data_IF_970438008717
#
_entry.id   IF_970438008717
#
_cell.length_a   1.000
_cell.length_b   1.000
_cell.length_c   1.000
_cell.angle_alpha   90.00
_cell.angle_beta   90.00
_cell.angle_gamma   90.00
#
_symmetry.space_group_name_H-M   'P 1'
#
loop_
_entity.id
_entity.type
_entity.pdbx_description
1 polymer ?
#
# COMPACT_ATOMS: atom_id res chain seq x y z
N UNK A 1 -35.61 -11.06 -14.40
CA UNK A 1 -34.68 -11.04 -14.95
C UNK A 1 -34.16 -9.99 -15.18
N UNK A 2 -32.60 -9.25 -14.28
CA UNK A 2 -32.29 -8.12 -14.55
C UNK A 2 -31.57 -8.37 -16.01
N UNK A 3 -31.55 -7.06 -17.05
CA UNK A 3 -31.06 -6.99 -18.32
C UNK A 3 -29.76 -7.04 -18.14
N UNK A 4 -28.96 -7.65 -19.23
CA UNK A 4 -27.33 -8.09 -19.10
C UNK A 4 -26.47 -6.36 -18.51
N UNK A 5 -26.80 -5.62 -19.21
CA UNK A 5 -26.43 -4.09 -19.51
C UNK A 5 -26.93 -3.62 -17.58
N UNK A 6 -27.81 -4.30 -16.79
CA UNK A 6 -27.62 -3.95 -15.42
C UNK A 6 -26.73 -4.23 -14.83
N UNK A 7 -26.42 -5.80 -14.82
CA UNK A 7 -25.49 -6.45 -13.94
C UNK A 7 -24.00 -5.82 -14.46
N UNK A 8 -23.55 -5.72 -15.50
CA UNK A 8 -22.17 -5.31 -15.60
C UNK A 8 -22.10 -3.85 -15.40
N UNK A 9 -23.14 -3.36 -15.14
CA UNK A 9 -22.67 -1.83 -14.73
C UNK A 9 -22.53 -1.73 -12.84
N UNK A 10 -23.36 -2.88 -12.17
CA UNK A 10 -23.27 -3.15 -10.60
C UNK A 10 -22.00 -4.01 -10.41
N UNK A 11 -21.47 -4.88 -11.05
CA UNK A 11 -20.09 -5.34 -11.12
C UNK A 11 -19.00 -4.17 -11.10
N UNK A 12 -19.24 -3.14 -12.09
CA UNK A 12 -18.30 -1.77 -12.19
C UNK A 12 -18.74 -1.17 -10.72
N UNK A 13 -19.36 -1.02 -10.63
CA UNK A 13 -19.81 0.01 -9.41
C UNK A 13 -19.13 -0.33 -8.15
N UNK A 14 -19.27 -1.88 -8.33
CA UNK A 14 -18.95 -2.76 -6.94
C UNK A 14 -17.51 -2.95 -6.98
N UNK A 15 -17.01 -2.72 -7.70
CA UNK A 15 -15.05 -2.82 -8.43
C UNK A 15 -14.81 -1.63 -8.02
N UNK A 16 -15.33 -0.42 -8.65
CA UNK A 16 -15.17 0.20 -8.48
C UNK A 16 -14.75 1.40 -6.51
N UNK A 17 -15.88 0.78 -5.84
CA UNK A 17 -16.09 1.19 -4.44
C UNK A 17 -15.35 0.34 -3.80
N UNK A 18 -14.70 -0.88 -4.35
CA UNK A 18 -13.44 -1.62 -3.60
C UNK A 18 -12.14 -0.83 -3.70
N UNK A 19 -12.23 0.05 -4.51
CA UNK A 19 -10.62 0.34 -4.80
C UNK A 19 -10.61 2.27 -4.34
N UNK A 20 -11.60 2.25 -4.01
CA UNK A 20 -11.90 3.81 -3.62
C UNK A 20 -11.65 4.08 -2.43
N UNK A 21 -10.64 3.61 -1.11
CA UNK A 21 -9.70 4.06 -0.66
C UNK A 21 -8.25 4.61 -0.90
N UNK A 22 -8.01 3.57 -2.11
CA UNK A 22 -6.74 3.36 -2.62
C UNK A 22 -5.80 5.06 -2.90
N UNK A 23 -6.75 5.85 -3.56
CA UNK A 23 -6.54 7.28 -3.54
C UNK A 23 -6.23 7.82 -2.56
N UNK A 24 -7.16 7.78 -1.28
CA UNK A 24 -6.51 8.43 -0.18
C UNK A 24 -5.25 7.75 0.58
N UNK A 25 -5.15 6.57 0.61
CA UNK A 25 -3.78 5.82 0.93
C UNK A 25 -2.81 6.24 0.41
N UNK A 26 -2.89 6.59 -1.29
CA UNK A 26 -1.82 7.23 -2.08
C UNK A 26 -1.22 8.04 -1.69
N UNK A 27 -2.50 8.98 -1.73
CA UNK A 27 -2.00 11.02 -1.02
C UNK A 27 -1.24 10.67 0.04
N UNK A 28 -1.89 9.79 1.28
CA UNK A 28 -1.58 10.26 2.22
C UNK A 28 0.07 9.68 2.38
N UNK A 29 0.40 8.72 1.73
CA UNK A 29 1.90 7.72 1.38
C UNK A 29 2.51 9.27 0.80
N UNK A 30 2.16 9.66 0.02
CA UNK A 30 3.05 10.77 -0.96
C UNK A 30 3.36 11.71 0.36
N UNK A 31 2.45 12.58 0.89
CA UNK A 31 2.60 13.39 1.96
C UNK A 31 3.31 12.84 2.93
N UNK A 32 3.53 11.54 3.08
CA UNK A 32 4.31 10.51 4.66
C UNK A 32 5.60 10.72 3.58
N UNK A 33 5.69 10.22 2.68
CA UNK A 33 7.03 10.44 1.84
C UNK A 33 8.14 11.61 2.07
N UNK A 34 7.07 13.00 1.37
CA UNK A 34 7.60 14.27 1.47
C UNK A 34 7.93 14.11 3.08
N UNK A 35 7.39 13.94 3.77
CA UNK A 35 7.86 15.02 5.34
C UNK A 35 9.12 13.64 6.06
N UNK A 36 9.02 12.34 5.16
CA UNK A 36 10.09 11.20 5.46
C UNK A 36 11.46 11.76 5.07
N UNK A 37 11.18 12.06 3.38
CA UNK A 37 12.56 13.01 2.83
C UNK A 37 12.69 14.57 3.50
N UNK A 38 12.06 15.27 3.90
CA UNK A 38 12.65 16.44 4.89
C UNK A 38 13.27 15.85 6.28
N UNK A 39 12.71 15.10 7.29
CA UNK A 39 13.06 14.53 8.05
C UNK A 39 14.63 13.89 7.93
N UNK A 40 14.57 12.67 7.30
CA UNK A 40 15.83 12.26 6.54
C UNK A 40 17.06 13.03 6.12
N UNK A 41 16.33 14.02 5.36
CA UNK A 41 17.41 15.32 4.68
C UNK A 41 17.98 15.96 5.58
N UNK A 42 17.54 16.62 6.80
CA UNK A 42 17.95 17.44 7.75
C UNK A 42 18.56 16.51 9.16
N UNK A 43 18.37 14.95 9.52
CA UNK A 43 19.02 14.45 9.95
C UNK A 43 20.39 13.93 9.92
N UNK A 44 20.12 13.11 8.52
CA UNK A 44 21.32 12.48 7.72
C UNK A 44 21.86 12.60 6.00
N UNK A 45 21.58 14.45 5.96
CA UNK A 45 21.96 14.72 4.08
C UNK A 45 20.87 14.00 3.16
N UNK A 46 21.18 14.10 2.06
CA UNK A 46 21.25 13.40 0.69
C UNK A 46 20.45 12.09 0.93
N UNK A 47 21.46 11.39 1.62
CA UNK A 47 20.85 9.91 1.68
C UNK A 47 20.22 9.89 2.68
N UNK A 48 20.14 10.43 3.46
CA UNK A 48 18.98 9.81 4.30
C UNK A 48 17.58 10.64 3.96
N UNK A 49 17.52 11.53 3.11
CA UNK A 49 16.47 11.88 2.21
C UNK A 49 16.03 10.48 1.16
N UNK A 50 16.81 10.46 0.52
CA UNK A 50 16.68 9.24 -0.08
C UNK A 50 16.21 7.78 0.40
N UNK A 51 17.21 7.73 1.50
CA UNK A 51 16.69 6.77 2.22
C UNK A 51 14.88 6.71 3.05
N UNK A 52 14.84 7.57 3.40
CA UNK A 52 13.30 7.34 3.91
C UNK A 52 11.98 7.69 2.99
N UNK A 53 12.61 8.53 1.99
CA UNK A 53 11.66 8.72 1.15
C UNK A 53 10.83 7.00 0.45
N UNK A 54 12.48 6.44 0.08
CA UNK A 54 12.37 5.50 -1.00
C UNK A 54 12.06 4.01 -0.02
N UNK A 55 11.74 4.04 1.47
CA UNK A 55 11.32 2.91 2.42
C UNK A 55 9.92 3.63 2.02
N UNK A 56 9.88 4.62 2.28
CA UNK A 56 8.18 4.92 2.66
C UNK A 56 6.98 4.52 0.57
N UNK A 57 8.01 5.22 -0.49
CA UNK A 57 7.72 4.26 -1.73
C UNK A 57 7.89 3.01 -1.73
N UNK A 58 8.80 2.06 -1.34
CA UNK A 58 8.43 0.80 -1.36
C UNK A 58 7.19 0.14 -0.61
N UNK A 59 6.88 0.53 0.27
CA UNK A 59 5.44 0.27 0.91
C UNK A 59 4.41 0.56 0.55
N UNK A 60 4.15 1.47 0.31
CA UNK A 60 3.29 2.62 -0.95
C UNK A 60 2.99 1.56 -2.41
N UNK A 61 3.95 1.43 -2.85
CA UNK A 61 3.81 0.06 -3.86
C UNK A 61 3.62 -1.55 -3.93
N UNK A 62 4.04 -1.67 -3.03
CA UNK A 62 3.78 -3.10 -2.29
C UNK A 62 2.26 -3.11 -2.07
N UNK A 63 1.79 -2.37 -1.26
CA UNK A 63 0.88 -2.54 -0.84
C UNK A 63 -1.03 -1.84 -1.25
N UNK A 64 0.19 -0.96 -2.42
CA UNK A 64 -0.95 -0.55 -3.81
C UNK A 64 -1.21 -1.83 -4.66
N UNK A 65 -0.13 -2.93 -4.73
CA UNK A 65 0.13 -3.53 -5.91
C UNK A 65 -1.48 -4.72 -5.44
N UNK A 66 -0.77 -5.18 -4.24
CA UNK A 66 -1.82 -6.08 -3.31
C UNK A 66 -2.73 -5.77 -3.34
N UNK A 67 -3.21 -4.55 -2.88
CA UNK A 67 -4.67 -4.40 -3.01
C UNK A 67 -5.28 -4.46 -4.03
N UNK A 68 -4.56 -3.79 -5.27
CA UNK A 68 -5.42 -3.82 -6.74
C UNK A 68 -5.46 -5.23 -7.48
N UNK A 69 -4.44 -6.28 -7.26
CA UNK A 69 -3.99 -7.67 -7.23
C UNK A 69 -5.47 -8.61 -6.59
N UNK A 70 -5.96 -8.72 -5.19
CA UNK A 70 -6.47 -8.70 -4.76
C UNK A 70 -8.28 -8.45 -5.05
N UNK A 71 -8.19 -7.14 -5.30
CA UNK A 71 -9.59 -6.53 -5.68
C UNK A 71 -9.73 -7.34 -7.18
N UNK A 72 -8.95 -7.62 -7.82
CA UNK A 72 -9.12 -8.17 -9.27
C UNK A 72 -9.07 -9.81 -9.25
N UNK A 73 -8.42 -10.66 -8.05
CA UNK A 73 -8.87 -11.89 -7.79
C UNK A 73 -9.91 -12.68 -7.49
N UNK A 74 -10.54 -11.48 -6.52
CA UNK A 74 -12.31 -11.34 -5.34
C UNK A 74 -13.15 -11.04 -7.06
N UNK A 75 -12.93 -10.10 -7.89
CA UNK A 75 -13.65 -9.79 -9.19
C UNK A 75 -13.71 -11.11 -9.92
N UNK A 76 -12.48 -11.91 -10.09
CA UNK A 76 -13.04 -13.09 -11.04
C UNK A 76 -13.33 -14.32 -10.55
N UNK A 77 -13.03 -14.50 -8.65
CA UNK A 77 -13.16 -16.09 -8.48
C UNK A 77 -13.23 -15.74 -6.84
N UNK A 78 -13.51 -15.14 -6.05
CA UNK A 78 -13.48 -15.38 -4.63
C UNK A 78 -12.43 -15.90 -3.98
N UNK A 79 -13.08 -17.21 -4.48
CA UNK A 79 -11.96 -18.60 -3.94
C UNK A 79 -10.55 -18.29 -4.14
N UNK A 80 -10.24 -17.18 -5.19
CA UNK A 80 -8.70 -16.93 -5.31
C UNK A 80 -7.98 -16.48 -4.52
N UNK A 81 -8.67 -15.13 -3.94
CA UNK A 81 -8.65 -13.83 -2.74
C UNK A 81 -7.54 -14.88 -2.04
N UNK A 82 -7.74 -16.29 -1.35
CA UNK A 82 -6.57 -16.66 -0.28
C UNK A 82 -5.47 -17.31 -0.97
N UNK A 83 -5.17 -17.52 -1.92
CA UNK A 83 -4.06 -18.06 -2.48
C UNK A 83 -3.20 -17.44 -3.11
N UNK A 84 -4.05 -16.10 -4.09
CA UNK A 84 -3.06 -14.62 -4.15
C UNK A 84 -2.56 -14.28 -2.91
N UNK A 85 -3.53 -13.91 -2.01
CA UNK A 85 -3.14 -13.52 -0.68
C UNK A 85 -1.69 -14.09 -0.46
N UNK A 86 -1.80 -15.28 0.43
CA UNK A 86 -0.75 -15.76 0.22
C UNK A 86 0.57 -16.25 -0.43
N UNK A 87 0.39 -16.10 -1.57
CA UNK A 87 1.12 -16.07 -3.04
C UNK A 87 2.05 -14.52 -2.54
N UNK A 88 1.17 -13.30 -3.14
CA UNK A 88 1.65 -11.98 -2.97
C UNK A 88 2.33 -12.09 -1.37
N UNK A 89 1.97 -12.37 -0.34
CA UNK A 89 2.86 -12.35 1.24
C UNK A 89 4.25 -12.71 0.94
N UNK A 90 3.91 -13.59 0.49
CA UNK A 90 5.37 -15.18 0.52
C UNK A 90 6.18 -13.81 -1.04
N UNK A 91 5.75 -13.71 -1.64
CA UNK A 91 6.70 -12.89 -2.61
C UNK A 91 7.31 -11.58 -2.12
N UNK A 92 5.83 -10.45 -1.56
CA UNK A 92 6.44 -9.40 -0.89
C UNK A 92 7.93 -9.57 -0.03
N UNK A 93 7.47 -10.92 0.97
CA UNK A 93 8.72 -11.05 2.33
C UNK A 93 9.71 -11.22 1.35
N UNK A 94 9.90 -12.16 0.22
CA UNK A 94 11.09 -12.42 -0.23
C UNK A 94 11.83 -11.56 -0.62
N UNK A 95 11.50 -10.43 -1.72
CA UNK A 95 11.66 -9.36 -2.23
C UNK A 95 12.25 -8.39 -1.39
N UNK A 96 11.35 -7.68 -0.46
CA UNK A 96 11.78 -7.13 0.79
C UNK A 96 12.61 -7.49 1.18
N UNK A 97 13.30 -9.25 1.73
CA UNK A 97 14.56 -9.18 2.48
C UNK A 97 15.99 -9.29 1.49
N UNK A 98 15.17 -9.62 0.37
CA UNK A 98 16.05 -9.60 -0.88
C UNK A 98 16.94 -7.88 -1.30
N UNK A 99 15.46 -6.91 -1.20
CA UNK A 99 16.30 -5.56 -1.07
C UNK A 99 17.34 -5.11 0.78
N UNK A 100 16.49 -5.76 0.99
CA UNK A 100 17.41 -5.63 2.51
C UNK A 100 18.77 -6.06 2.72
N UNK A 101 18.94 -7.82 2.30
CA UNK A 101 20.31 -7.89 1.92
C UNK A 101 21.09 -6.80 0.99
N UNK A 102 21.09 -6.93 0.04
CA UNK A 102 21.69 -5.70 -0.74
C UNK A 102 21.74 -4.52 -0.43
N UNK A 103 20.98 -4.10 -0.18
CA UNK A 103 21.27 -1.99 0.25
C UNK A 103 21.80 -2.72 1.63
N UNK A 104 21.85 -3.52 2.41
CA UNK A 104 22.72 -3.60 3.76
C UNK A 104 24.67 -4.38 3.43
N UNK A 105 23.98 -4.89 1.88
CA UNK A 105 25.90 -5.20 1.60
C UNK A 105 26.26 -3.76 0.86
N UNK A 106 26.09 -2.85 0.36
CA UNK A 106 26.04 -1.88 -0.35
C UNK A 106 26.69 -0.76 0.69
N UNK A 107 26.94 -0.81 1.88
CA UNK A 107 27.24 0.21 3.12
C UNK A 107 26.92 1.45 2.96
N UNK A 108 25.27 1.75 2.04
CA UNK A 108 24.85 3.09 2.31
C UNK A 108 24.25 3.42 3.20
N UNK A 109 24.76 4.84 3.38
CA UNK A 109 24.79 5.55 4.58
C UNK A 109 23.04 5.65 4.81
N UNK A 110 21.94 6.03 3.89
CA UNK A 110 20.36 5.84 3.69
C UNK A 110 20.10 4.56 4.36
N UNK A 111 20.64 3.37 4.82
CA UNK A 111 20.20 2.08 5.31
C UNK A 111 19.04 2.26 6.32
N UNK A 112 19.48 3.11 7.32
CA UNK A 112 18.45 3.41 8.66
C UNK A 112 17.84 4.47 8.41
N UNK A 113 17.31 5.22 7.71
CA UNK A 113 16.27 6.13 7.29
C UNK A 113 15.46 5.38 6.03
N UNK A 114 15.78 4.33 5.46
CA UNK A 114 15.11 3.20 4.75
C UNK A 114 14.18 2.75 5.38
N UNK A 115 14.73 1.81 6.54
CA UNK A 115 14.08 1.28 7.15
C UNK A 115 12.89 2.01 7.98
N UNK A 116 13.47 2.97 8.57
CA UNK A 116 12.01 3.67 9.25
C UNK A 116 11.65 3.99 8.24
N UNK A 117 11.54 4.41 7.03
CA UNK A 117 10.58 5.21 6.11
C UNK A 117 9.50 3.84 6.14
N UNK A 118 9.79 2.59 6.02
CA UNK A 118 9.19 1.38 5.45
C UNK A 118 8.04 0.92 6.84
N UNK A 119 8.95 1.02 8.21
CA UNK A 119 7.80 1.28 9.31
C UNK A 119 7.03 2.10 9.59
N UNK A 120 7.44 3.50 8.82
CA UNK A 120 6.64 4.81 8.83
C UNK A 120 5.45 4.48 7.87
N UNK A 121 5.93 4.15 6.78
CA UNK A 121 4.67 3.62 5.36
C UNK A 121 3.66 2.65 6.00
N UNK A 122 4.45 1.40 6.71
CA UNK A 122 3.31 0.39 7.01
C UNK A 122 2.28 1.17 8.03
N UNK A 123 2.65 1.72 9.29
CA UNK A 123 2.00 2.13 9.99
C UNK A 123 0.91 3.78 9.66
N UNK A 124 1.36 4.11 9.00
CA UNK A 124 0.15 5.62 7.80
C UNK A 124 -0.46 4.53 7.43
N UNK A 125 0.11 3.85 6.13
CA UNK A 125 -1.06 2.88 5.58
C UNK A 125 -2.29 2.11 6.09
N UNK A 126 -1.62 1.53 7.51
CA UNK A 126 -2.91 0.50 8.07
C UNK A 126 -3.49 1.72 8.83
N UNK A 127 -3.25 2.35 9.55
CA UNK A 127 -3.53 3.50 10.56
C UNK A 127 -5.16 4.09 9.53
N UNK A 128 -4.51 4.92 8.04
CA UNK A 128 -5.59 5.66 7.37
C UNK A 128 -6.32 4.22 6.78
N UNK A 129 -6.50 3.13 6.34
CA UNK A 129 -7.05 2.42 5.94
C UNK A 129 -8.14 2.02 7.10
N UNK A 130 -7.69 1.38 8.23
CA UNK A 130 -8.50 1.78 9.63
C UNK A 130 -9.44 2.35 9.89
N UNK A 131 -8.68 3.90 9.52
CA UNK A 131 -9.56 4.97 9.51
C UNK A 131 -10.93 4.68 8.25
N UNK A 132 -10.22 4.92 7.06
CA UNK A 132 -11.57 4.54 6.57
C UNK A 132 -12.60 3.91 6.38
N UNK A 133 -11.81 2.58 7.10
CA UNK A 133 -12.96 1.75 7.19
C UNK A 133 -13.91 1.97 8.62
N UNK A 134 -13.61 2.51 9.51
CA UNK A 134 -14.33 3.12 10.60
C UNK A 134 -15.08 3.98 10.03
N UNK A 135 -15.17 4.89 9.52
CA UNK A 135 -15.11 5.91 9.50
C UNK A 135 -15.99 6.31 8.10
N UNK A 136 -16.18 6.14 6.74
CA UNK A 136 -16.34 6.38 5.52
C UNK A 136 -17.38 4.68 5.30
N UNK A 137 -17.00 3.70 5.36
CA UNK A 137 -17.52 2.42 5.46
C UNK A 137 -18.76 2.42 6.07
N UNK A 138 -18.57 2.59 7.75
CA UNK A 138 -19.58 2.02 8.32
C UNK A 138 -20.61 3.07 8.14
N UNK A 139 -20.38 4.50 8.07
CA UNK A 139 -21.56 5.63 7.92
C UNK A 139 -22.29 5.34 6.78
N UNK A 140 -22.09 3.71 5.42
CA UNK A 140 -22.95 3.86 4.60
C UNK A 140 -24.03 2.44 5.02
N UNK A 141 -23.27 1.60 5.92
CA UNK A 141 -24.27 0.60 6.26
C UNK A 141 -24.89 0.75 7.11
N UNK A 142 -25.36 2.34 8.30
CA UNK A 142 -26.60 2.75 9.29
C UNK A 142 -26.81 3.85 8.29
N UNK A 143 -27.27 4.02 6.71
CA UNK A 143 -27.75 4.84 6.05
C UNK A 143 -28.48 4.40 4.86
#
# INVERSE_FOLDING_TARGET
MAEPGTRAAEATADRGWRLRHLPVLVIASVLLAAVAAVAGGLARGADGALGAAAGVAVTAASYTVTTVVLAWADARDPQLVLPFGLGLYIAKMTVLAGVMVLVGASGWAGLIPFCLGIAAGVLVWTGVHIWWLATVHARRVHT
#
